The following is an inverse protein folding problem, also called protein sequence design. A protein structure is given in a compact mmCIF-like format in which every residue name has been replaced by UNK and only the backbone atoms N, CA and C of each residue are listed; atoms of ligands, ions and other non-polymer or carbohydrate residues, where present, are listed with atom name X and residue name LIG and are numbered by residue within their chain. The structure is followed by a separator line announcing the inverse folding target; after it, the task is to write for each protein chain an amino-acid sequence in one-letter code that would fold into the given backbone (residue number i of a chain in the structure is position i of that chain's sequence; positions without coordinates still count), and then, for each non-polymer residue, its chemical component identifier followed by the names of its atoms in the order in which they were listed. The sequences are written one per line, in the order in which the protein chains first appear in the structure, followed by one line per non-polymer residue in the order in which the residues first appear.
data_IF_482574854520
#
_entry.id   IF_482574854520
#
_cell.length_a   1.000
_cell.length_b   1.000
_cell.length_c   1.000
_cell.angle_alpha   90.00
_cell.angle_beta   90.00
_cell.angle_gamma   90.00
#
_symmetry.space_group_name_H-M   'P 1'
#
loop_
_entity.id
_entity.type
_entity.pdbx_description
1 polymer ?
#
# COMPACT_ATOMS: atom_id res chain seq x y z
N UNK A 1 -30.65 -39.40 -5.09
CA UNK A 1 -29.59 -38.64 -6.02
C UNK A 1 -29.40 -37.28 -4.86
N UNK A 2 -28.75 -37.11 -4.17
CA UNK A 2 -28.51 -36.15 -3.43
C UNK A 2 -27.68 -34.71 -3.94
N UNK A 3 -28.16 -33.86 -4.48
CA UNK A 3 -28.07 -32.80 -5.22
C UNK A 3 -26.79 -31.78 -4.36
N UNK A 4 -25.52 -31.59 -4.43
CA UNK A 4 -24.58 -31.08 -3.73
C UNK A 4 -24.76 -29.48 -4.03
N UNK A 5 -25.32 -28.46 -3.18
CA UNK A 5 -24.97 -27.25 -3.62
C UNK A 5 -23.98 -26.60 -3.29
N UNK A 6 -23.15 -26.47 -4.24
CA UNK A 6 -22.29 -25.77 -4.37
C UNK A 6 -22.08 -24.62 -4.37
N UNK A 7 -22.24 -23.92 -3.14
CA UNK A 7 -22.32 -22.32 -2.01
C UNK A 7 -21.18 -21.99 -3.22
N UNK A 8 -21.23 -20.90 -4.19
CA UNK A 8 -19.73 -20.40 -4.57
C UNK A 8 -20.04 -19.05 -3.64
N UNK A 9 -19.57 -19.01 -2.93
CA UNK A 9 -19.34 -18.44 -1.43
C UNK A 9 -18.24 -17.06 -2.39
N UNK A 10 -18.91 -16.07 -2.90
CA UNK A 10 -18.75 -14.78 -3.67
C UNK A 10 -17.17 -14.43 -2.99
N UNK A 11 -16.60 -14.19 -3.55
CA UNK A 11 -15.06 -13.11 -3.47
C UNK A 11 -15.40 -11.81 -2.40
N UNK A 12 -15.47 -11.96 -1.21
CA UNK A 12 -15.85 -10.97 -0.33
C UNK A 12 -14.69 -9.67 -0.60
N UNK A 13 -15.19 -8.40 -0.83
CA UNK A 13 -14.26 -7.25 -1.13
C UNK A 13 -14.62 -6.33 0.28
N UNK A 14 -15.03 -6.91 1.54
CA UNK A 14 -15.22 -6.06 2.57
C UNK A 14 -13.97 -5.82 3.66
N UNK A 15 -13.07 -7.26 3.48
CA UNK A 15 -12.12 -6.58 3.87
C UNK A 15 -10.52 -6.36 3.55
N UNK A 16 -11.01 -5.15 2.03
CA UNK A 16 -9.79 -4.34 1.45
C UNK A 16 -9.76 -3.02 2.11
N UNK A 17 -9.72 -2.67 3.27
CA UNK A 17 -10.06 -1.05 3.97
C UNK A 17 -8.60 -0.74 3.89
N UNK A 18 -7.84 -0.18 3.43
CA UNK A 18 -6.84 0.77 3.37
C UNK A 18 -6.86 2.51 4.27
N UNK A 19 -6.14 2.88 5.21
CA UNK A 19 -6.59 3.98 5.67
C UNK A 19 -6.21 5.10 4.81
N UNK A 20 -6.68 6.46 4.39
CA UNK A 20 -5.84 7.43 4.45
C UNK A 20 -4.80 8.17 5.15
N UNK A 21 -3.84 8.04 4.37
CA UNK A 21 -2.07 8.48 4.92
C UNK A 21 -1.60 9.82 5.25
N UNK A 22 -2.76 10.81 4.87
CA UNK A 22 -2.46 11.89 4.42
C UNK A 22 -1.47 12.74 3.46
N UNK A 23 -1.23 11.73 2.87
CA UNK A 23 -0.33 11.96 1.20
C UNK A 23 -1.77 11.54 -0.04
N UNK A 24 -1.69 12.53 -0.79
CA UNK A 24 -2.65 12.15 -1.83
C UNK A 24 -2.24 10.98 -2.89
N UNK A 25 -0.59 11.38 -3.21
CA UNK A 25 0.16 10.59 -4.04
C UNK A 25 0.48 9.39 -3.77
N UNK A 26 0.49 9.10 -2.37
CA UNK A 26 0.78 7.81 -1.86
C UNK A 26 -0.28 6.63 -1.75
N UNK A 27 -1.78 7.43 -1.06
CA UNK A 27 -2.97 7.19 -1.34
C UNK A 27 -3.49 6.99 -2.70
N UNK A 28 -3.09 7.50 -3.47
CA UNK A 28 -3.51 6.60 -5.27
C UNK A 28 -2.16 5.59 -5.47
N UNK A 29 -1.07 5.54 -5.09
CA UNK A 29 -0.14 4.46 -5.36
C UNK A 29 -0.76 3.38 -4.91
N UNK A 30 -1.28 3.37 -3.33
CA UNK A 30 -1.94 2.51 -2.97
C UNK A 30 -2.96 1.47 -3.60
N UNK A 31 -4.04 2.56 -3.65
CA UNK A 31 -5.22 2.04 -4.64
C UNK A 31 -4.23 1.22 -5.82
N UNK A 32 -3.54 1.94 -6.50
CA UNK A 32 -2.94 1.08 -7.73
C UNK A 32 -2.50 -0.34 -7.20
N UNK A 33 -1.76 -0.20 -6.28
CA UNK A 33 -0.78 -1.84 -5.35
C UNK A 33 -2.19 -2.99 -5.40
N UNK A 34 -3.74 -2.25 -4.41
CA UNK A 34 -4.51 -2.99 -4.35
C UNK A 34 -5.28 -3.57 -5.87
N UNK A 35 -4.99 -2.79 -7.13
CA UNK A 35 -5.64 -3.13 -7.83
C UNK A 35 -4.88 -4.57 -8.69
N UNK A 36 -3.51 -4.48 -8.28
CA UNK A 36 -2.53 -5.66 -8.94
C UNK A 36 -3.20 -6.61 -8.06
N UNK A 37 -3.38 -6.66 -6.96
CA UNK A 37 -3.49 -7.77 -5.80
C UNK A 37 -4.83 -8.24 -6.30
N UNK A 38 -5.81 -7.23 -6.77
CA UNK A 38 -7.22 -7.82 -7.10
C UNK A 38 -6.86 -8.81 -8.07
N UNK A 39 -6.39 -7.90 -9.31
CA UNK A 39 -5.65 -8.62 -10.59
C UNK A 39 -5.37 -9.86 -10.41
N UNK A 40 -4.51 -10.32 -9.93
CA UNK A 40 -4.00 -11.57 -9.15
C UNK A 40 -4.97 -12.95 -8.65
N UNK A 41 -5.91 -12.01 -7.36
CA UNK A 41 -6.65 -12.49 -7.11
C UNK A 41 -7.60 -13.27 -7.41
N UNK A 42 -8.01 -12.82 -8.49
CA UNK A 42 -9.14 -12.75 -9.25
C UNK A 42 -8.53 -13.97 -10.75
N UNK A 43 -7.20 -13.75 -11.30
CA UNK A 43 -6.66 -14.89 -11.80
C UNK A 43 -6.67 -16.02 -10.54
N UNK A 44 -6.05 -16.25 -9.62
CA UNK A 44 -6.01 -17.25 -8.90
C UNK A 44 -7.31 -17.86 -8.29
N UNK A 45 -8.42 -17.31 -8.18
CA UNK A 45 -9.87 -17.60 -7.99
C UNK A 45 -9.87 -19.09 -9.13
N UNK A 46 -9.51 -18.76 -10.40
CA UNK A 46 -9.82 -19.31 -11.62
C UNK A 46 -8.85 -20.91 -11.59
N UNK A 47 -8.06 -20.68 -10.99
CA UNK A 47 -6.92 -21.65 -10.61
C UNK A 47 -7.74 -22.61 -9.78
N UNK A 48 -8.08 -21.99 -8.91
CA UNK A 48 -8.70 -22.92 -7.96
C UNK A 48 -10.16 -24.18 -8.54
N UNK A 49 -10.57 -23.81 -9.88
CA UNK A 49 -11.61 -24.02 -10.13
C UNK A 49 -11.57 -25.19 -11.38
N UNK A 50 -10.28 -25.07 -11.55
CA UNK A 50 -9.61 -25.86 -12.66
C UNK A 50 -7.90 -25.84 -13.31
N UNK A 51 -7.42 -26.78 -14.09
CA UNK A 51 -6.26 -26.55 -14.17
C UNK A 51 -5.93 -25.70 -15.28
N UNK A 52 -4.73 -24.59 -14.88
CA UNK A 52 -4.52 -23.48 -15.54
C UNK A 52 -4.12 -23.90 -16.78
N UNK A 53 -4.42 -23.09 -17.81
CA UNK A 53 -3.93 -22.81 -18.96
C UNK A 53 -2.52 -22.24 -18.83
N UNK A 54 -1.58 -22.47 -20.17
CA UNK A 54 -0.29 -22.00 -19.98
C UNK A 54 -0.18 -20.51 -19.87
N UNK A 55 -0.85 -20.16 -20.93
CA UNK A 55 -1.09 -18.18 -20.83
C UNK A 55 -1.59 -17.86 -19.74
N UNK A 56 -1.71 -18.05 -19.41
CA UNK A 56 -2.75 -17.95 -17.27
C UNK A 56 -1.53 -17.94 -16.69
N UNK A 57 -0.66 -18.90 -16.85
CA UNK A 57 1.18 -18.60 -16.14
C UNK A 57 1.65 -17.56 -16.32
N UNK A 58 1.88 -17.14 -17.71
CA UNK A 58 2.47 -15.71 -18.03
C UNK A 58 2.13 -14.54 -17.65
N UNK A 59 0.30 -14.75 -17.73
CA UNK A 59 -0.37 -13.50 -17.41
C UNK A 59 0.02 -13.36 -15.71
N UNK A 60 -0.48 -14.25 -14.94
CA UNK A 60 -0.08 -14.35 -13.16
C UNK A 60 1.85 -13.83 -13.29
N UNK A 61 2.40 -14.43 -14.37
CA UNK A 61 3.94 -14.02 -13.74
C UNK A 61 4.19 -12.23 -14.60
N UNK A 62 2.98 -11.56 -15.35
CA UNK A 62 3.39 -10.52 -15.75
C UNK A 62 2.29 -9.51 -14.51
N UNK A 63 1.43 -9.96 -14.18
CA UNK A 63 0.79 -9.37 -12.77
C UNK A 63 2.55 -8.91 -11.54
N UNK A 64 2.95 -9.91 -11.18
CA UNK A 64 3.91 -9.89 -10.35
C UNK A 64 4.94 -9.18 -11.02
N UNK A 65 5.47 -8.88 -11.77
CA UNK A 65 6.35 -7.91 -12.68
C UNK A 65 5.74 -6.67 -12.60
N UNK A 66 4.45 -6.45 -13.03
CA UNK A 66 3.88 -4.94 -12.79
C UNK A 66 3.82 -4.15 -10.99
N UNK A 67 3.76 -5.57 -10.15
CA UNK A 67 3.18 -5.34 -8.94
C UNK A 67 4.79 -4.99 -8.26
N UNK A 68 5.83 -6.01 -8.56
CA UNK A 68 6.65 -5.76 -8.08
C UNK A 68 7.43 -4.29 -8.41
N UNK A 69 7.37 -4.27 -9.92
CA UNK A 69 8.16 -2.92 -10.21
C UNK A 69 7.81 -1.38 -9.55
N UNK A 70 6.03 -1.72 -9.65
CA UNK A 70 5.54 -0.64 -8.69
C UNK A 70 5.85 -0.46 -7.34
N UNK A 71 5.40 -1.26 -6.28
CA UNK A 71 5.74 -1.47 -5.07
C UNK A 71 7.14 -0.48 -4.95
N UNK A 72 8.61 -1.21 -5.99
CA UNK A 72 9.37 -0.72 -5.75
C UNK A 72 9.96 1.05 -5.96
N UNK A 73 8.84 1.69 -7.29
CA UNK A 73 8.91 2.90 -7.00
C UNK A 73 8.17 3.31 -5.98
N UNK A 74 7.03 2.83 -5.24
CA UNK A 74 6.10 3.71 -4.09
C UNK A 74 7.19 3.91 -3.20
N UNK A 75 7.44 2.90 -2.44
CA UNK A 75 8.06 2.45 -1.52
C UNK A 75 10.11 3.75 -1.13
N UNK A 76 10.46 3.80 -3.09
CA UNK A 76 11.67 4.46 -2.56
C UNK A 76 11.15 6.30 -2.17
N UNK A 77 9.90 6.47 -3.03
CA UNK A 77 8.69 7.71 -3.03
C UNK A 77 8.72 7.84 -1.69
N UNK A 78 8.31 7.69 -1.20
CA UNK A 78 7.96 7.46 0.44
C UNK A 78 9.32 7.33 1.44
N UNK A 79 9.80 6.48 1.03
CA UNK A 79 11.31 6.71 2.17
C UNK A 79 12.46 8.31 1.80
N UNK A 80 12.13 8.57 0.30
CA UNK A 80 12.65 9.68 -0.10
C UNK A 80 11.88 10.57 0.54
N UNK A 81 10.32 11.04 1.01
CA UNK A 81 9.87 12.07 1.68
C UNK A 81 9.60 11.91 3.27
N UNK A 82 9.79 10.74 3.42
CA UNK A 82 10.25 10.87 4.93
C UNK A 82 11.61 11.67 5.23
N UNK A 83 12.38 10.84 4.56
CA UNK A 83 13.99 11.07 4.48
C UNK A 83 14.11 12.66 4.59
N UNK A 84 13.31 13.69 3.53
CA UNK A 84 13.50 14.89 3.74
C UNK A 84 12.45 15.49 4.34
N UNK A 85 12.10 14.95 5.44
CA UNK A 85 11.12 15.20 7.04
C UNK A 85 11.89 15.03 8.20
N UNK A 86 12.79 14.33 8.02
CA UNK A 86 13.21 13.78 9.15
C UNK A 86 12.59 12.44 10.34
N UNK A 87 11.66 11.99 8.87
CA UNK A 87 10.77 10.91 10.15
C UNK A 87 11.70 9.71 10.90
N UNK A 88 11.82 9.54 12.25
CA UNK A 88 12.65 9.08 13.12
C UNK A 88 12.50 7.61 12.72
N UNK A 89 11.58 7.15 12.52
CA UNK A 89 11.61 5.27 12.26
C UNK A 89 11.60 4.69 10.58
N UNK A 90 12.28 5.65 9.70
CA UNK A 90 12.48 5.56 8.55
C UNK A 90 13.48 4.09 8.23
N UNK A 91 14.41 3.71 9.08
CA UNK A 91 14.86 2.66 9.02
C UNK A 91 14.05 1.22 9.41
N UNK A 92 13.17 1.29 10.17
CA UNK A 92 12.60 0.01 10.72
C UNK A 92 11.82 0.12 9.49
N UNK A 93 10.64 1.50 9.07
CA UNK A 93 9.77 1.47 7.77
C UNK A 93 10.30 0.57 6.53
N UNK A 94 12.05 0.98 6.35
CA UNK A 94 12.81 0.50 5.33
C UNK A 94 12.35 -0.87 4.80
N UNK A 95 12.76 -1.40 6.18
CA UNK A 95 13.28 -2.76 6.23
C UNK A 95 12.44 -3.97 6.22
N UNK A 96 10.83 -3.12 6.73
CA UNK A 96 9.82 -3.71 6.04
C UNK A 96 9.25 -3.59 4.62
N UNK A 97 9.95 -2.49 4.30
CA UNK A 97 9.63 -2.17 2.83
C UNK A 97 10.50 -3.77 1.43
N UNK A 98 11.89 -3.73 1.97
CA UNK A 98 12.66 -4.33 1.46
C UNK A 98 12.46 -5.94 2.06
N UNK A 99 11.89 -6.14 3.35
CA UNK A 99 11.40 -7.91 3.47
C UNK A 99 10.26 -8.18 2.60
N UNK A 100 9.49 -7.04 1.77
CA UNK A 100 8.25 -7.36 1.12
C UNK A 100 8.81 -7.39 -0.23
N UNK A 101 9.58 -7.01 -0.60
CA UNK A 101 10.27 -6.98 -1.63
C UNK A 101 10.99 -8.13 -2.08
N UNK A 102 11.90 -8.41 -0.89
CA UNK A 102 12.34 -10.17 -0.93
C UNK A 102 11.26 -11.15 -0.96
N UNK A 103 10.02 -10.99 -0.59
CA UNK A 103 8.57 -11.95 -0.59
C UNK A 103 8.64 -11.94 -1.62
N UNK A 104 8.04 -11.02 -2.52
CA UNK A 104 7.52 -10.21 -3.96
C UNK A 104 8.48 -11.66 -5.10
N UNK A 105 9.64 -11.59 -5.22
CA UNK A 105 10.52 -12.40 -5.61
C UNK A 105 10.84 -13.17 -5.27
N UNK A 106 10.72 -14.49 -4.16
CA UNK A 106 10.48 -15.53 -4.35
C UNK A 106 8.62 -16.03 -4.71
N UNK A 107 8.08 -15.56 -4.26
CA UNK A 107 6.85 -15.99 -4.59
C UNK A 107 6.70 -15.54 -6.50
N UNK A 108 7.23 -15.10 -6.90
CA UNK A 108 7.22 -14.77 -8.64
C UNK A 108 8.08 -15.99 -8.70
N UNK A 109 8.89 -16.61 -8.45
CA UNK A 109 9.95 -17.99 -8.74
C UNK A 109 9.25 -19.06 -8.66
N UNK A 110 8.00 -18.97 -7.32
CA UNK A 110 7.22 -20.33 -7.48
C UNK A 110 6.49 -20.13 -8.36
N UNK A 111 5.53 -19.07 -9.36
CA UNK A 111 4.85 -18.37 -10.12
C UNK A 111 5.27 -19.07 -11.27
N UNK A 112 6.44 -19.12 -11.64
CA UNK A 112 6.97 -19.19 -12.67
C UNK A 112 7.06 -20.59 -12.77
N UNK A 113 7.94 -21.69 -11.88
CA UNK A 113 7.99 -22.94 -11.50
C UNK A 113 6.51 -23.41 -11.55
N UNK A 114 5.74 -22.33 -11.67
CA UNK A 114 4.11 -23.23 -11.53
C UNK A 114 3.61 -24.20 -10.48
N UNK A 115 4.31 -23.64 -9.47
CA UNK A 115 3.90 -24.30 -7.71
C UNK A 115 2.47 -24.07 -7.59
N UNK A 116 1.78 -24.64 -7.77
CA UNK A 116 -0.32 -23.97 -7.32
C UNK A 116 -0.65 -24.44 -5.80
N UNK A 117 0.20 -24.49 -5.49
CA UNK A 117 0.28 -24.59 -3.55
C UNK A 117 0.67 -23.47 -3.26
N UNK A 118 1.60 -22.33 -3.95
CA UNK A 118 2.04 -21.26 -3.78
C UNK A 118 1.20 -19.83 -3.87
N UNK A 119 0.35 -20.20 -4.65
CA UNK A 119 -0.93 -19.31 -4.72
C UNK A 119 -1.66 -18.62 -4.05
N UNK A 120 -2.06 -19.98 -3.14
CA UNK A 120 -3.25 -19.41 -2.03
C UNK A 120 -2.60 -18.87 -0.93
N UNK A 121 -1.32 -18.90 -1.04
CA UNK A 121 -0.47 -18.78 0.35
C UNK A 121 -0.52 -17.48 0.05
N UNK A 122 0.15 -17.18 -1.14
CA UNK A 122 0.64 -15.58 -1.64
C UNK A 122 -0.65 -14.51 -1.76
N UNK A 123 -1.87 -15.09 -2.32
CA UNK A 123 -3.24 -13.87 -1.68
C UNK A 123 -3.47 -13.89 -0.38
N UNK A 124 -3.60 -14.52 0.74
CA UNK A 124 -3.39 -14.59 1.89
C UNK A 124 -2.32 -12.95 2.68
N UNK A 125 -0.86 -13.29 2.10
CA UNK A 125 0.06 -13.04 2.53
C UNK A 125 0.57 -11.45 1.67
N UNK A 126 -0.46 -10.90 0.91
CA UNK A 126 -0.43 -10.03 0.09
C UNK A 126 -1.71 -9.28 0.86
N UNK A 127 -2.63 -9.32 0.77
CA UNK A 127 -3.89 -8.84 1.51
C UNK A 127 -3.41 -8.44 2.79
N UNK A 128 -3.28 -9.24 3.48
CA UNK A 128 -2.42 -8.94 5.19
C UNK A 128 -1.15 -7.94 4.88
N UNK A 129 -0.24 -8.23 4.28
CA UNK A 129 0.90 -7.20 4.41
C UNK A 129 0.48 -5.77 3.89
N UNK A 130 -0.56 -5.53 3.04
CA UNK A 130 -0.61 -4.55 2.47
C UNK A 130 -1.92 -3.46 3.34
N UNK A 131 -2.70 -4.46 3.80
CA UNK A 131 -3.49 -4.23 5.18
C UNK A 131 -2.91 -3.19 6.10
N UNK A 132 -2.11 -4.32 6.90
CA UNK A 132 -1.60 -3.93 8.38
C UNK A 132 -0.72 -2.96 7.84
N UNK A 133 0.27 -2.85 6.64
CA UNK A 133 1.63 -2.19 6.06
C UNK A 133 0.90 -0.14 5.86
N UNK A 134 -0.20 -0.40 5.57
CA UNK A 134 -1.19 1.04 4.85
C UNK A 134 -1.43 1.44 7.19
N UNK A 135 -2.22 0.62 7.43
CA UNK A 135 -3.17 1.10 8.25
C UNK A 135 -2.36 1.37 9.96
N UNK A 136 -1.21 0.54 9.91
CA UNK A 136 -0.31 0.84 10.92
C UNK A 136 0.92 1.88 11.03
N UNK A 137 1.52 1.22 9.70
CA UNK A 137 2.84 1.73 9.46
C UNK A 137 2.88 3.23 8.57
N UNK A 138 2.07 3.09 7.75
CA UNK A 138 2.44 4.33 6.48
C UNK A 138 1.38 5.68 7.31
N UNK A 139 0.53 5.03 8.05
CA UNK A 139 -0.47 6.35 8.37
C UNK A 139 0.15 7.03 9.74
N UNK A 140 1.25 6.30 10.38
CA UNK A 140 2.34 6.78 11.34
C UNK A 140 3.15 8.14 10.66
N UNK A 141 3.52 8.13 9.36
CA UNK A 141 4.47 9.69 8.58
C UNK A 141 3.37 10.38 8.53
N UNK A 142 1.91 10.40 8.13
CA UNK A 142 1.09 11.39 7.87
C UNK A 142 0.86 12.64 8.65
N UNK A 143 1.38 12.59 10.15
CA UNK A 143 2.03 14.02 10.86
C UNK A 143 3.07 14.93 10.47
N UNK A 144 3.94 14.06 10.01
CA UNK A 144 5.04 14.51 9.10
C UNK A 144 5.13 15.41 7.61
N UNK A 145 3.97 15.13 7.34
CA UNK A 145 3.61 15.54 5.71
C UNK A 145 2.75 16.87 5.97
N UNK A 146 1.78 17.02 6.92
CA UNK A 146 1.07 17.89 7.37
C UNK A 146 2.25 19.74 7.66
N UNK A 147 2.30 20.21 6.79
CA UNK A 147 2.88 21.23 6.79
C UNK A 147 2.20 22.69 8.18
N UNK A 148 3.26 23.57 8.49
CA UNK A 148 2.71 24.54 9.41
C UNK A 148 2.42 25.33 8.62
N UNK A 149 1.06 25.68 8.49
CA UNK A 149 0.32 26.92 7.71
C UNK A 149 -0.24 27.37 8.84
N UNK A 150 0.47 27.49 10.14
CA UNK A 150 -0.18 28.09 11.31
C UNK A 150 0.84 28.44 12.08
N UNK A 151 2.24 28.40 12.15
CA UNK A 151 3.58 29.21 12.71
C UNK A 151 3.19 30.99 12.32
N UNK A 152 3.21 31.44 11.84
CA UNK A 152 2.56 32.97 11.47
C UNK A 152 1.30 33.58 12.08
N UNK A 153 1.81 33.39 13.53
CA UNK A 153 1.00 34.48 14.75
C UNK A 153 1.93 35.68 14.58
N UNK A 154 1.59 36.73 14.27
CA UNK A 154 2.11 38.02 14.70
C UNK A 154 1.15 38.33 16.09
N UNK A 155 1.95 37.89 17.21
CA UNK A 155 1.77 38.10 18.57
C UNK A 155 2.04 39.42 18.53
N UNK A 156 1.32 40.49 18.92
CA UNK A 156 1.85 41.84 20.01
C UNK A 156 2.26 42.97 19.58
N UNK A 157 1.27 44.07 18.71
CA UNK A 157 1.13 45.43 19.06
C UNK A 157 -0.29 45.52 19.92
N UNK A 158 0.69 45.69 21.28
CA UNK A 158 -0.29 46.18 22.26
C UNK A 158 -0.65 48.04 22.16
N UNK A 159 -1.59 48.35 21.49
CA UNK A 159 -2.02 50.02 22.15
C UNK A 159 -1.19 50.47 23.77
N UNK A 160 -1.11 51.90 23.83
CA UNK A 160 -1.56 52.37 24.82
C UNK A 160 0.01 53.43 24.53
N UNK A 161 0.03 54.80 24.48
CA UNK A 161 -1.37 55.79 24.92
C UNK A 161 -0.70 57.01 24.35
N UNK A 162 -1.94 58.04 24.32
CA UNK A 162 -1.92 59.50 25.07
C UNK A 162 -1.25 60.58 24.02
N UNK A 163 -1.73 61.09 23.17
CA UNK A 163 -2.07 62.72 23.57
C UNK A 163 -0.52 63.73 22.71
N UNK A 164 -0.84 64.44 21.99
CA UNK A 164 -1.02 66.21 21.84
C UNK A 164 0.57 66.63 21.33
N UNK A 165 1.16 67.27 20.50
CA UNK A 165 1.34 68.46 20.10
C UNK A 165 1.41 69.18 18.78
N UNK A 166 0.94 70.12 18.00
CA UNK A 166 1.16 70.91 17.22
C UNK A 166 2.18 70.48 15.88
N UNK A 167 1.30 70.92 14.60
CA UNK A 167 1.55 73.04 14.34
C UNK A 167 0.12 72.81 13.08
#
# INVERSE_FOLDING_TARGET
MMAISIQSKGFDMSNLTVSDVGVERFNKDHQRLLFYIEEFTRLSARFRLRTPFPDEWDQMDGIFVRLEKYTRVHFKEEEQAMAKRGYPTLPDHHAQHQQLINVLADLRLKVKRREFQAIGAVKSFLQEWITNHINHTDTQYGPYFKTETSRLSPQGRSESLSRFNRI
#
